data_IF_810100178948
#
_entry.id   IF_810100178948
#
_cell.length_a   1.000
_cell.length_b   1.000
_cell.length_c   1.000
_cell.angle_alpha   90.00
_cell.angle_beta   90.00
_cell.angle_gamma   90.00
#
_symmetry.space_group_name_H-M   'P 1'
#
loop_
_entity.id
_entity.type
_entity.pdbx_description
1 polymer ?
#
# COMPACT_ATOMS: atom_id res chain seq x y z
N UNK A 1 1.44 -11.18 15.79
CA UNK A 1 2.40 -9.92 15.20
C UNK A 1 1.47 -8.80 15.73
N UNK A 2 2.31 -8.00 16.12
CA UNK A 2 1.91 -6.72 16.68
C UNK A 2 2.09 -5.51 15.35
N UNK A 3 0.61 -4.74 15.42
CA UNK A 3 0.27 -3.47 14.24
C UNK A 3 0.48 -2.27 15.09
N UNK A 4 1.49 -2.36 13.95
CA UNK A 4 1.82 -0.72 14.32
C UNK A 4 1.72 0.39 13.87
N UNK A 5 1.34 1.58 14.54
CA UNK A 5 0.84 2.71 14.32
C UNK A 5 0.36 3.35 12.64
N UNK A 6 2.18 3.04 12.02
CA UNK A 6 1.83 3.37 10.61
C UNK A 6 0.57 2.89 10.10
N UNK A 7 0.34 1.31 10.29
CA UNK A 7 -0.51 0.14 9.72
C UNK A 7 -2.00 0.88 9.91
N UNK A 8 -1.93 0.87 11.00
CA UNK A 8 -3.26 1.77 11.86
C UNK A 8 -3.76 2.91 10.98
N UNK A 9 -2.80 3.84 10.81
CA UNK A 9 -2.64 4.91 10.06
C UNK A 9 -3.12 5.30 8.44
N UNK A 10 -2.35 4.19 7.90
CA UNK A 10 -2.35 4.05 6.28
C UNK A 10 -3.79 2.78 6.22
N UNK A 11 -4.21 2.07 7.09
CA UNK A 11 -6.08 1.37 6.98
C UNK A 11 -6.74 2.80 7.22
N UNK A 12 -6.96 3.51 8.28
CA UNK A 12 -7.55 4.66 8.02
C UNK A 12 -7.87 5.31 6.95
N UNK A 13 -6.89 5.78 6.24
CA UNK A 13 -6.68 6.35 5.29
C UNK A 13 -7.63 5.99 3.73
N UNK A 14 -7.13 4.47 4.09
CA UNK A 14 -7.84 3.73 3.00
C UNK A 14 -9.48 3.94 3.28
N UNK A 15 -10.51 3.86 4.42
CA UNK A 15 -11.24 3.82 4.83
C UNK A 15 -12.11 5.10 4.74
N UNK A 16 -11.34 5.68 4.99
CA UNK A 16 -11.50 7.76 5.05
C UNK A 16 -11.88 8.07 3.54
N UNK A 17 -11.10 7.53 2.35
CA UNK A 17 -10.85 7.38 0.82
C UNK A 17 -12.38 6.83 0.90
N UNK A 18 -12.84 5.40 0.40
CA UNK A 18 -13.55 4.97 0.44
C UNK A 18 -15.10 5.76 0.79
N UNK A 19 -15.05 6.16 2.61
CA UNK A 19 -15.75 7.44 2.41
C UNK A 19 -16.22 8.55 2.23
N UNK A 20 -15.20 9.43 1.46
CA UNK A 20 -15.25 10.24 0.96
C UNK A 20 -15.64 10.16 -0.77
N UNK A 21 -15.83 9.04 -0.65
CA UNK A 21 -16.13 8.36 -2.29
C UNK A 21 -14.77 8.79 -3.58
N UNK A 22 -14.12 8.56 -3.25
CA UNK A 22 -12.34 9.13 -3.57
C UNK A 22 -11.79 7.94 -4.23
N UNK A 23 -12.38 6.50 -4.54
CA UNK A 23 -11.72 5.67 -5.09
C UNK A 23 -12.34 5.23 -6.66
N UNK A 24 -12.12 3.82 -6.86
CA UNK A 24 -12.73 3.01 -8.05
C UNK A 24 -11.74 2.10 -7.75
N UNK A 25 -13.31 1.12 -7.02
CA UNK A 25 -12.52 -0.14 -7.23
C UNK A 25 -11.22 -0.65 -6.63
N UNK A 26 -10.46 -1.27 -7.49
CA UNK A 26 -9.91 -2.08 -7.13
C UNK A 26 -8.04 -1.61 -8.16
N UNK A 27 -8.53 -0.76 -8.85
CA UNK A 27 -7.12 0.12 -9.72
C UNK A 27 -6.74 0.99 -8.61
N UNK A 28 -7.56 1.43 -7.31
CA UNK A 28 -6.58 2.16 -6.49
C UNK A 28 -5.63 2.10 -5.50
N UNK A 29 -4.07 2.33 -5.17
CA UNK A 29 -3.59 1.60 -4.41
C UNK A 29 -2.58 2.92 -3.36
N UNK A 30 -2.56 2.84 -2.54
CA UNK A 30 -1.73 3.83 -1.68
C UNK A 30 -0.31 3.04 -0.37
N UNK A 31 0.73 3.75 0.02
CA UNK A 31 1.40 3.00 0.35
C UNK A 31 2.10 4.24 1.46
N UNK A 32 2.67 3.56 2.03
CA UNK A 32 3.54 4.37 3.48
C UNK A 32 4.94 3.54 3.80
N UNK A 33 5.78 4.04 3.71
CA UNK A 33 7.21 3.63 3.99
C UNK A 33 7.39 3.75 5.57
N UNK A 34 8.08 2.73 5.87
CA UNK A 34 8.48 2.35 7.28
C UNK A 34 9.46 3.21 7.42
N UNK A 35 9.56 4.46 8.57
CA UNK A 35 10.43 4.90 8.92
C UNK A 35 11.94 4.69 8.89
N UNK A 36 12.74 5.66 8.18
CA UNK A 36 14.52 5.22 8.25
C UNK A 36 14.93 3.78 7.35
N UNK A 37 13.68 3.54 6.25
CA UNK A 37 14.01 2.47 5.47
C UNK A 37 12.85 2.53 4.08
N UNK A 38 13.64 1.79 3.15
CA UNK A 38 12.85 1.82 1.71
C UNK A 38 11.60 1.15 1.65
N UNK A 39 11.62 -0.23 3.02
CA UNK A 39 10.20 -0.78 3.32
C UNK A 39 9.28 -0.35 3.32
N UNK A 40 7.98 -0.87 2.57
CA UNK A 40 6.80 -0.01 2.58
C UNK A 40 5.41 -1.00 2.76
N UNK A 41 4.54 -0.75 3.85
CA UNK A 41 2.83 -1.34 3.74
C UNK A 41 2.42 -0.75 2.28
N UNK A 42 1.53 -1.76 1.57
CA UNK A 42 0.70 -1.27 0.89
C UNK A 42 -0.65 -2.20 0.99
N UNK A 43 -1.82 -1.95 0.25
CA UNK A 43 -3.12 -2.81 0.26
C UNK A 43 -3.12 -4.08 -0.70
N UNK A 44 -3.49 -5.05 -0.07
CA UNK A 44 -3.35 -6.29 -0.56
C UNK A 44 -4.68 -6.09 -1.15
N UNK A 45 -4.27 -7.07 -2.71
CA UNK A 45 -4.74 -7.12 -3.72
C UNK A 45 -6.83 -7.35 -3.32
N UNK A 46 -7.44 -7.11 -4.16
CA UNK A 46 -8.73 -7.29 -4.56
C UNK A 46 -9.74 -6.68 -2.99
N UNK A 47 -8.86 -5.72 -1.87
CA UNK A 47 -9.99 -5.27 -1.09
C UNK A 47 -10.43 -4.43 -1.44
N UNK A 48 -11.84 -4.33 -1.21
CA UNK A 48 -12.23 -2.81 -1.19
C UNK A 48 -11.57 -2.02 0.21
N UNK A 49 -11.49 -1.03 -0.27
CA UNK A 49 -10.91 0.26 0.27
C UNK A 49 -11.80 0.40 1.55
N UNK A 50 -13.08 0.13 1.60
CA UNK A 50 -13.71 0.36 3.02
C UNK A 50 -13.68 -0.66 4.08
N UNK A 51 -13.07 -1.75 3.30
CA UNK A 51 -12.94 -2.89 4.32
C UNK A 51 -11.50 -3.39 4.64
N UNK A 52 -10.64 -2.42 4.05
CA UNK A 52 -9.09 -2.73 4.73
C UNK A 52 -9.02 -1.98 5.92
N UNK A 53 -8.36 -3.50 7.06
CA UNK A 53 -7.73 -3.54 7.82
C UNK A 53 -5.88 -3.31 7.95
N UNK A 54 -5.64 -2.77 8.95
CA UNK A 54 -4.64 -2.45 9.26
C UNK A 54 -3.87 -4.16 8.92
N UNK A 55 -4.47 -5.42 9.54
CA UNK A 55 -3.31 -6.26 9.57
C UNK A 55 -3.74 -7.16 8.20
N UNK A 56 -4.55 -6.54 7.09
CA UNK A 56 -4.80 -6.93 5.49
C UNK A 56 -3.89 -6.28 4.51
N UNK A 57 -2.28 -5.13 5.31
CA UNK A 57 -1.64 -4.37 4.30
C UNK A 57 -0.32 -5.16 4.30
N UNK A 58 0.04 -5.23 3.22
CA UNK A 58 1.24 -6.31 3.05
C UNK A 58 2.32 -5.15 3.38
N UNK A 59 3.94 -6.29 4.00
CA UNK A 59 5.34 -5.08 3.99
C UNK A 59 6.12 -5.62 2.81
N UNK A 60 6.29 -4.81 2.03
CA UNK A 60 7.14 -4.92 1.01
C UNK A 60 8.82 -4.72 1.28
N UNK A 61 9.25 -5.76 1.06
CA UNK A 61 10.72 -5.36 1.07
C UNK A 61 11.78 -5.91 0.06
N UNK A 62 13.05 -5.82 0.22
CA UNK A 62 14.05 -5.90 -1.08
C UNK A 62 13.86 -7.25 -1.18
N UNK A 63 13.86 -8.26 0.09
CA UNK A 63 13.87 -9.93 -0.19
C UNK A 63 12.96 -10.45 -0.67
N UNK A 64 11.36 -9.71 -0.67
CA UNK A 64 10.09 -10.60 -1.15
C UNK A 64 9.52 -9.46 -2.18
N UNK A 65 9.96 -8.77 -2.72
CA UNK A 65 9.58 -7.69 -3.71
C UNK A 65 9.03 -8.68 -4.72
N UNK A 66 10.67 -9.38 -5.40
CA UNK A 66 10.38 -9.86 -6.12
C UNK A 66 9.74 -11.14 -6.46
N UNK A 67 9.64 -11.86 -5.30
CA UNK A 67 7.99 -13.41 -5.17
C UNK A 67 7.02 -12.37 -5.66
N UNK A 68 6.95 -11.11 -4.90
CA UNK A 68 4.96 -10.81 -5.06
C UNK A 68 4.93 -10.17 -5.95
N UNK A 69 5.92 -9.90 -7.21
CA UNK A 69 5.67 -9.34 -8.29
C UNK A 69 4.78 -10.96 -9.02
N UNK A 70 4.85 -11.94 -8.93
CA UNK A 70 4.94 -13.23 -9.59
C UNK A 70 3.41 -13.42 -8.87
N UNK A 71 3.18 -12.75 -7.65
CA UNK A 71 1.64 -13.01 -6.96
C UNK A 71 0.52 -11.80 -7.01
N UNK A 72 0.00 -11.84 -8.60
CA UNK A 72 -0.57 -10.50 -8.49
C UNK A 72 -1.95 -10.51 -7.88
N UNK A 73 -2.40 -11.79 -7.52
CA UNK A 73 -3.51 -12.23 -5.82
C UNK A 73 -3.46 -11.54 -4.44
N UNK A 74 -2.14 -11.40 -4.83
CA UNK A 74 -1.88 -10.84 -3.08
C UNK A 74 -1.45 -9.13 -3.25
N UNK A 75 -0.65 -8.59 -4.06
CA UNK A 75 -0.69 -7.28 -4.21
C UNK A 75 -0.29 -6.87 -5.84
N UNK A 76 -1.10 -5.89 -6.26
CA UNK A 76 -1.23 -5.38 -7.73
C UNK A 76 0.22 -5.36 -8.44
N UNK A 77 0.63 -6.04 -9.00
CA UNK A 77 2.12 -5.83 -9.69
C UNK A 77 2.68 -4.34 -9.83
N UNK A 78 1.71 -3.34 -10.77
CA UNK A 78 1.27 -2.49 -11.06
C UNK A 78 1.91 -1.54 -9.78
N UNK A 79 1.25 -1.48 -8.75
CA UNK A 79 1.42 -0.77 -7.47
C UNK A 79 3.19 -1.20 -6.81
N UNK A 80 3.35 -2.69 -7.14
CA UNK A 80 4.69 -2.84 -6.83
C UNK A 80 5.84 -1.57 -7.65
N UNK A 81 5.69 -1.57 -8.77
CA UNK A 81 6.68 -0.79 -9.86
C UNK A 81 6.69 0.59 -9.74
N UNK A 82 5.37 1.04 -9.66
CA UNK A 82 5.09 2.38 -9.20
C UNK A 82 5.56 2.78 -7.73
N UNK A 83 5.13 2.23 -6.49
CA UNK A 83 5.26 2.69 -5.61
C UNK A 83 7.23 1.97 -4.42
N UNK A 84 7.49 1.33 -5.18
CA UNK A 84 8.81 0.42 -4.53
C UNK A 84 9.87 0.95 -5.55
N UNK A 85 9.95 2.20 -6.83
CA UNK A 85 10.58 2.58 -7.65
C UNK A 85 10.27 4.12 -7.24
N UNK A 86 9.18 4.58 -6.68
CA UNK A 86 9.42 5.84 -5.83
C UNK A 86 10.28 6.25 -4.20
N UNK A 87 9.62 5.05 -3.35
CA UNK A 87 10.23 4.79 -2.36
C UNK A 87 11.70 4.81 -2.69
N UNK A 88 12.42 3.99 -3.46
CA UNK A 88 13.70 3.78 -3.90
C UNK A 88 14.36 5.36 -3.89
N UNK A 89 14.06 5.85 -4.85
CA UNK A 89 14.34 6.94 -5.87
C UNK A 89 13.93 8.35 -5.09
N UNK A 90 12.95 8.56 -4.30
CA UNK A 90 12.49 9.77 -3.61
C UNK A 90 12.13 9.49 -2.43
N UNK A 91 13.20 8.99 -1.39
CA UNK A 91 13.23 8.57 0.09
C UNK A 91 12.46 9.57 1.06
N UNK A 92 12.33 11.09 0.34
CA UNK A 92 11.50 11.77 0.98
C UNK A 92 9.97 11.57 1.08
N UNK A 93 9.79 10.84 0.09
CA UNK A 93 8.28 10.59 -0.23
C UNK A 93 7.87 9.64 0.65
N UNK A 94 7.28 10.07 1.97
CA UNK A 94 6.79 8.73 2.74
C UNK A 94 5.52 7.84 2.89
N UNK A 95 4.70 8.81 1.79
CA UNK A 95 3.20 8.51 1.32
C UNK A 95 3.29 8.37 0.17
N UNK A 96 2.52 7.20 -0.54
CA UNK A 96 2.23 7.23 -1.75
C UNK A 96 0.78 7.52 -2.05
N UNK A 97 0.05 8.45 -3.09
CA UNK A 97 -1.53 7.89 -3.17
C UNK A 97 -1.70 7.47 -4.87
N UNK A 98 -2.71 6.57 -4.83
CA UNK A 98 -2.82 6.66 -6.48
C UNK A 98 -4.29 6.56 -6.27
N UNK A 99 -5.00 7.64 -6.97
CA UNK A 99 -6.37 7.81 -7.02
C UNK A 99 -6.32 7.90 -8.37
N UNK A 100 -8.06 7.19 -8.37
CA UNK A 100 -9.14 7.58 -9.78
C UNK A 100 -10.19 8.03 -9.13
N UNK A 101 -10.21 9.31 -9.24
CA UNK A 101 -11.29 10.00 -9.05
C UNK A 101 -12.66 10.58 -9.68
#
# INVERSE_FOLDING_TARGET
MEITELQKDLAATFRWTARLNMHEAVANHFSACVPGSSDFYVNKAGIHFSQIKASDLILITKENIEELRNKPEVVDSTALNIHGTIHEKAPHAKCIFHLHS
#
